data_IF_614700946726
#
_entry.id   IF_614700946726
#
_cell.length_a   1.000
_cell.length_b   1.000
_cell.length_c   1.000
_cell.angle_alpha   90.00
_cell.angle_beta   90.00
_cell.angle_gamma   90.00
#
_symmetry.space_group_name_H-M   'P 1'
#
loop_
_entity.id
_entity.type
_entity.pdbx_description
1 polymer ?
#
# COMPACT_ATOMS: atom_id res chain seq x y z
N UNK A 1 -2.51 7.20 10.04
CA UNK A 1 -3.28 6.31 9.63
C UNK A 1 -4.71 5.79 10.22
N UNK A 2 -4.89 5.40 11.23
CA UNK A 2 -6.06 4.80 12.20
C UNK A 2 -6.82 6.04 12.07
N UNK A 3 -6.70 6.93 13.00
CA UNK A 3 -7.29 8.35 13.12
C UNK A 3 -8.23 8.63 11.95
N UNK A 4 -7.13 9.02 10.67
CA UNK A 4 -7.72 9.66 9.09
C UNK A 4 -8.67 8.20 8.97
N UNK A 5 -8.20 7.42 8.71
CA UNK A 5 -9.24 6.30 8.13
C UNK A 5 -10.92 5.99 8.48
N UNK A 6 -10.64 6.33 10.23
CA UNK A 6 -11.81 6.25 10.83
C UNK A 6 -12.83 7.32 10.66
N UNK A 7 -11.83 8.70 10.60
CA UNK A 7 -12.54 9.55 10.21
C UNK A 7 -13.29 9.67 8.83
N UNK A 8 -12.26 9.32 8.07
CA UNK A 8 -12.74 9.50 6.55
C UNK A 8 -13.78 8.35 6.18
N UNK A 9 -14.03 6.91 7.29
CA UNK A 9 -14.75 6.02 6.50
C UNK A 9 -16.47 6.54 7.30
N UNK A 10 -16.16 7.43 8.23
CA UNK A 10 -17.58 7.86 8.85
C UNK A 10 -18.10 9.19 8.12
N UNK A 11 -16.95 9.56 7.75
CA UNK A 11 -17.59 10.73 6.72
C UNK A 11 -18.13 10.64 5.19
N UNK A 12 -17.37 9.48 4.64
CA UNK A 12 -18.02 8.77 3.45
C UNK A 12 -19.52 8.20 3.91
N UNK A 13 -19.76 7.75 5.01
CA UNK A 13 -20.80 6.48 5.50
C UNK A 13 -22.08 8.14 5.30
N UNK A 14 -21.67 9.30 6.30
CA UNK A 14 -22.78 9.97 6.38
C UNK A 14 -23.27 10.87 4.82
N UNK A 15 -22.20 11.03 4.05
CA UNK A 15 -22.50 11.94 2.81
C UNK A 15 -22.92 11.32 1.89
N UNK A 16 -22.80 9.42 1.94
CA UNK A 16 -22.97 9.17 0.96
C UNK A 16 -21.86 9.14 -0.25
N UNK A 17 -20.99 9.15 -0.23
CA UNK A 17 -19.46 9.44 -1.64
C UNK A 17 -19.39 8.11 -1.73
N UNK A 18 -19.12 7.94 -3.27
CA UNK A 18 -19.00 6.83 -3.92
C UNK A 18 -17.70 6.60 -4.63
N UNK A 19 -16.98 7.73 -4.86
CA UNK A 19 -15.93 8.17 -5.45
C UNK A 19 -14.86 9.24 -5.10
N UNK A 20 -13.76 9.45 -5.54
CA UNK A 20 -12.64 10.51 -4.70
C UNK A 20 -13.02 11.44 -5.00
N UNK A 21 -13.67 12.11 -6.07
CA UNK A 21 -14.27 13.76 -6.13
C UNK A 21 -15.42 14.15 -5.60
N UNK A 22 -16.41 12.88 -5.34
CA UNK A 22 -17.26 13.38 -4.55
C UNK A 22 -17.23 13.26 -3.57
N UNK A 23 -16.01 12.47 -2.51
CA UNK A 23 -15.67 12.70 -1.22
C UNK A 23 -14.56 14.04 -0.96
N UNK A 24 -14.01 14.36 -2.10
CA UNK A 24 -13.21 16.34 -1.79
C UNK A 24 -14.49 16.72 -1.86
N UNK A 25 -15.47 16.99 -3.13
CA UNK A 25 -16.42 18.33 -2.69
C UNK A 25 -17.02 18.29 -1.82
N UNK A 26 -17.50 17.07 -1.44
CA UNK A 26 -18.16 17.49 0.17
C UNK A 26 -17.13 17.48 1.03
N UNK A 27 -16.03 17.44 1.24
CA UNK A 27 -15.39 17.23 2.21
C UNK A 27 -14.93 18.97 2.09
N UNK A 28 -14.46 20.08 0.67
CA UNK A 28 -14.47 20.85 0.90
C UNK A 28 -15.85 22.06 0.57
N UNK A 29 -17.28 21.43 0.80
CA UNK A 29 -18.60 21.86 1.33
C UNK A 29 -18.61 22.20 -0.50
N UNK A 30 -17.96 22.13 -1.57
CA UNK A 30 -18.50 22.37 -2.81
C UNK A 30 -19.72 21.42 -3.82
N UNK A 31 -20.05 20.25 -3.01
CA UNK A 31 -21.81 20.09 -2.99
C UNK A 31 -22.08 20.52 -2.82
N UNK A 32 -22.38 21.60 -2.38
CA UNK A 32 -23.61 22.01 -2.01
C UNK A 32 -24.56 23.09 -2.93
N UNK A 33 -25.85 23.42 -2.57
CA UNK A 33 -27.07 23.96 -3.82
C UNK A 33 -26.14 25.77 -3.95
N UNK A 34 -25.04 26.04 -2.60
CA UNK A 34 -25.40 27.49 -3.01
C UNK A 34 -23.71 27.87 -3.45
N UNK A 35 -22.87 26.67 -3.55
CA UNK A 35 -21.22 26.66 -3.86
C UNK A 35 -21.08 27.26 -5.19
N UNK A 36 -19.87 28.45 -5.11
CA UNK A 36 -20.03 29.09 -6.87
C UNK A 36 -19.23 28.01 -7.90
N UNK A 37 -20.01 27.72 -9.00
CA UNK A 37 -19.45 26.50 -9.66
C UNK A 37 -18.20 26.73 -10.09
N UNK A 38 -17.37 27.98 -9.61
CA UNK A 38 -15.88 28.16 -9.82
C UNK A 38 -15.20 27.25 -9.18
N UNK A 39 -15.51 27.34 -8.02
CA UNK A 39 -15.17 26.42 -6.35
C UNK A 39 -14.76 25.09 -6.85
N UNK A 40 -15.97 24.62 -6.98
CA UNK A 40 -16.28 23.08 -7.68
C UNK A 40 -15.54 22.51 -8.58
N UNK A 41 -15.36 23.25 -9.83
CA UNK A 41 -14.41 23.28 -10.36
C UNK A 41 -12.81 22.98 -10.12
N UNK A 42 -12.43 24.30 -9.23
CA UNK A 42 -11.17 24.23 -8.83
C UNK A 42 -10.68 23.06 -7.98
N UNK A 43 -11.92 23.09 -7.07
CA UNK A 43 -11.06 21.41 -6.36
C UNK A 43 -11.69 20.11 -7.20
N UNK A 44 -12.52 20.14 -7.91
CA UNK A 44 -12.36 18.86 -8.49
C UNK A 44 -11.43 18.72 -9.29
N UNK A 45 -10.70 19.81 -10.11
CA UNK A 45 -9.47 19.72 -11.37
C UNK A 45 -8.14 19.29 -10.41
N UNK A 46 -7.97 20.29 -8.80
CA UNK A 46 -6.89 19.92 -8.27
C UNK A 46 -6.75 18.27 -7.51
N UNK A 47 -7.63 17.90 -7.37
CA UNK A 47 -7.61 16.46 -6.86
C UNK A 47 -7.81 15.08 -7.65
N UNK A 48 -8.29 15.66 -8.75
CA UNK A 48 -8.08 14.94 -10.27
C UNK A 48 -7.05 14.76 -10.50
N UNK A 49 -5.64 16.00 -10.42
CA UNK A 49 -4.14 15.70 -10.77
C UNK A 49 -3.48 15.17 -9.79
N UNK A 50 -4.27 15.57 -8.57
CA UNK A 50 -3.32 14.76 -7.24
C UNK A 50 -3.76 13.15 -7.55
N UNK A 51 -5.27 12.87 -7.00
CA UNK A 51 -4.89 11.56 -7.26
C UNK A 51 -4.65 10.56 -8.59
N UNK A 52 -4.67 11.08 -9.44
CA UNK A 52 -4.19 10.84 -11.15
C UNK A 52 -2.48 10.68 -10.70
N UNK A 53 -1.90 11.30 -10.28
CA UNK A 53 -0.29 10.88 -10.35
C UNK A 53 0.29 10.06 -9.16
N UNK A 54 -0.98 10.37 -7.83
CA UNK A 54 -0.76 9.01 -7.38
C UNK A 54 -0.86 8.05 -7.39
N UNK A 55 -2.02 7.70 -8.35
CA UNK A 55 -1.93 6.48 -8.93
C UNK A 55 -1.24 5.62 -10.02
N UNK A 56 -0.89 6.74 -10.90
CA UNK A 56 0.40 6.79 -11.55
C UNK A 56 1.50 6.09 -11.06
N UNK A 57 1.75 6.83 -9.68
CA UNK A 57 3.39 6.71 -9.11
C UNK A 57 3.21 5.39 -8.91
N UNK A 58 2.18 4.86 -8.25
CA UNK A 58 2.09 3.69 -7.48
C UNK A 58 1.65 2.63 -8.54
N UNK A 59 0.88 2.85 -9.94
CA UNK A 59 0.71 1.61 -10.72
C UNK A 59 2.13 1.58 -11.33
N UNK A 60 3.12 2.78 -11.40
CA UNK A 60 3.91 2.51 -11.78
C UNK A 60 5.35 1.41 -11.19
N UNK A 61 5.32 2.00 -9.49
CA UNK A 61 6.36 0.97 -8.78
C UNK A 61 5.86 -0.31 -8.71
N UNK A 62 4.17 -0.54 -8.66
CA UNK A 62 3.76 -2.27 -8.71
C UNK A 62 4.15 -2.81 -9.73
N UNK A 63 4.16 -2.00 -11.63
CA UNK A 63 4.63 -2.83 -12.30
C UNK A 63 6.30 -3.14 -12.32
N UNK A 64 7.04 -1.84 -11.92
CA UNK A 64 8.35 -1.94 -11.84
C UNK A 64 8.53 -3.61 -10.39
N UNK A 65 8.36 -3.63 -9.73
CA UNK A 65 7.97 -4.62 -8.55
C UNK A 65 7.73 -5.80 -9.10
N UNK A 66 6.62 -5.92 -10.09
CA UNK A 66 6.08 -7.41 -10.53
C UNK A 66 7.04 -7.50 -11.20
N UNK A 67 7.74 -6.87 -12.63
CA UNK A 67 9.15 -6.44 -13.63
C UNK A 67 10.17 -7.37 -12.84
N UNK A 68 10.55 -6.81 -12.00
CA UNK A 68 11.77 -7.03 -11.06
C UNK A 68 11.47 -8.66 -10.73
N UNK A 69 10.87 -9.14 -10.09
CA UNK A 69 9.75 -10.43 -9.83
C UNK A 69 10.30 -11.10 -10.89
N UNK A 70 9.29 -11.20 -11.78
CA UNK A 70 9.35 -12.12 -12.84
C UNK A 70 10.59 -12.20 -13.53
N UNK A 71 11.97 -11.30 -13.65
CA UNK A 71 13.08 -11.68 -14.03
C UNK A 71 13.55 -12.08 -13.15
N UNK A 72 13.87 -12.03 -11.83
CA UNK A 72 14.43 -13.08 -10.60
C UNK A 72 13.77 -14.35 -10.60
N UNK A 73 12.75 -14.35 -10.54
CA UNK A 73 12.43 -15.72 -10.79
C UNK A 73 12.23 -16.34 -11.72
N UNK A 74 11.85 -16.36 -13.38
CA UNK A 74 11.64 -16.88 -14.65
C UNK A 74 12.76 -16.92 -15.36
N UNK A 75 13.62 -15.78 -15.02
CA UNK A 75 14.45 -15.00 -16.16
C UNK A 75 13.71 -14.64 -17.24
N UNK A 76 12.79 -13.52 -17.07
CA UNK A 76 11.79 -13.04 -17.70
C UNK A 76 12.30 -12.03 -18.03
N UNK A 77 12.88 -11.19 -19.05
CA UNK A 77 13.42 -10.23 -19.43
C UNK A 77 12.21 -8.60 -18.78
N UNK A 78 12.77 -7.75 -17.72
CA UNK A 78 11.78 -6.68 -17.60
C UNK A 78 11.19 -6.16 -17.97
N UNK A 79 11.05 -5.80 -19.77
CA UNK A 79 9.75 -5.23 -20.77
C UNK A 79 9.39 -5.74 -20.55
N UNK A 80 9.24 -6.97 -20.76
CA UNK A 80 8.41 -8.45 -20.95
C UNK A 80 7.25 -8.71 -20.00
N UNK A 81 8.67 -8.63 -18.31
CA UNK A 81 7.20 -8.20 -17.28
C UNK A 81 6.49 -7.52 -17.00
N UNK A 82 7.30 -6.56 -17.68
CA UNK A 82 5.98 -4.81 -17.64
C UNK A 82 5.03 -4.78 -18.18
N UNK A 83 4.91 -5.25 -19.77
CA UNK A 83 3.38 -5.68 -20.66
C UNK A 83 2.86 -6.50 -19.71
N UNK A 84 3.43 -7.88 -19.17
CA UNK A 84 2.02 -8.71 -18.89
C UNK A 84 1.90 -8.29 -17.06
N UNK A 85 2.05 -7.22 -16.69
CA UNK A 85 1.94 -6.95 -15.53
C UNK A 85 1.29 -5.78 -15.57
N UNK A 86 1.10 -4.97 -17.03
CA UNK A 86 0.18 -3.77 -17.51
C UNK A 86 -1.15 -4.50 -18.20
N UNK A 87 -0.91 -5.38 -18.73
CA UNK A 87 -2.17 -6.17 -19.60
C UNK A 87 -3.06 -7.12 -18.09
N UNK A 88 -2.40 -7.32 -17.53
CA UNK A 88 -2.91 -8.24 -16.27
C UNK A 88 -3.74 -6.94 -15.25
N UNK A 89 -3.01 -5.91 -15.01
CA UNK A 89 -4.05 -4.77 -14.30
C UNK A 89 -5.01 -4.68 -14.74
N UNK A 90 -4.98 -3.92 -16.21
CA UNK A 90 -5.87 -3.73 -16.60
C UNK A 90 -7.06 -4.41 -16.87
N UNK A 91 -6.85 -5.61 -17.00
CA UNK A 91 -7.94 -7.16 -17.09
C UNK A 91 -8.51 -6.67 -15.12
N UNK A 92 -7.68 -6.61 -14.55
CA UNK A 92 -8.10 -7.10 -13.14
C UNK A 92 -9.15 -5.62 -12.76
N UNK A 93 -8.51 -4.93 -12.84
CA UNK A 93 -9.46 -3.81 -12.58
C UNK A 93 -10.77 -3.29 -13.22
N UNK A 94 -10.90 -3.98 -14.00
CA UNK A 94 -12.07 -4.07 -15.31
C UNK A 94 -13.48 -4.86 -14.66
N UNK A 95 -13.51 -5.52 -13.18
CA UNK A 95 -13.78 -6.85 -12.30
C UNK A 95 -14.85 -6.43 -10.96
N UNK A 96 -14.34 -5.09 -11.81
CA UNK A 96 -15.13 -3.76 -10.43
C UNK A 96 -14.54 -4.56 -8.81
N UNK A 97 -15.29 -2.98 -7.69
CA UNK A 97 -15.28 -3.34 -6.70
C UNK A 97 -15.31 -4.26 -5.60
N UNK A 98 -16.28 -5.07 -5.45
CA UNK A 98 -16.59 -6.32 -5.10
C UNK A 98 -15.76 -7.35 -5.29
N UNK A 99 -15.09 -7.73 -6.40
CA UNK A 99 -13.66 -8.61 -7.07
C UNK A 99 -12.73 -8.33 -6.10
N UNK A 100 -12.08 -7.01 -6.29
CA UNK A 100 -10.91 -6.63 -5.67
C UNK A 100 -11.46 -6.88 -3.99
N UNK A 101 -12.24 -6.45 -3.27
CA UNK A 101 -12.65 -6.79 -2.07
C UNK A 101 -12.41 -8.11 -1.69
N UNK A 102 -13.08 -8.93 -2.29
CA UNK A 102 -12.40 -10.73 -1.59
C UNK A 102 -11.36 -10.85 -2.28
N UNK A 103 -10.75 -10.63 -3.33
CA UNK A 103 -9.47 -10.95 -3.54
C UNK A 103 -8.40 -9.95 -2.53
N UNK A 104 -8.93 -8.90 -2.45
CA UNK A 104 -8.04 -8.68 -0.89
C UNK A 104 -7.66 -8.87 0.42
N UNK A 105 -9.05 -9.54 0.81
CA UNK A 105 -8.92 -10.31 1.46
C UNK A 105 -7.71 -11.47 2.17
N UNK A 106 -8.12 -12.07 1.24
CA UNK A 106 -7.49 -13.71 0.76
C UNK A 106 -5.95 -13.05 0.84
N UNK A 107 -5.83 -11.70 0.30
CA UNK A 107 -4.17 -11.81 0.16
C UNK A 107 -3.46 -11.05 0.77
N UNK A 108 -4.67 -10.01 2.22
CA UNK A 108 -4.20 -9.67 3.39
C UNK A 108 -3.63 -10.93 4.47
N UNK A 109 -4.63 -11.90 4.77
CA UNK A 109 -4.49 -13.27 4.98
C UNK A 109 -3.26 -13.90 5.01
N UNK A 110 -2.93 -14.40 3.82
CA UNK A 110 -1.91 -15.16 2.67
C UNK A 110 -0.62 -14.06 3.21
N UNK A 111 -0.55 -12.49 3.06
CA UNK A 111 0.89 -11.63 3.62
C UNK A 111 0.93 -12.11 4.85
N UNK A 112 0.06 -11.42 5.89
CA UNK A 112 0.33 -11.74 7.35
C UNK A 112 1.04 -13.24 7.65
N UNK A 113 0.42 -14.38 7.49
CA UNK A 113 1.19 -15.66 7.38
C UNK A 113 2.54 -16.06 6.47
N UNK A 114 2.48 -15.51 5.16
CA UNK A 114 4.29 -15.56 4.77
C UNK A 114 5.18 -14.76 5.61
N UNK A 115 4.79 -13.13 6.05
CA UNK A 115 5.97 -12.79 6.57
C UNK A 115 5.62 -12.89 8.00
N UNK A 116 4.75 -13.70 8.61
CA UNK A 116 5.05 -13.98 10.18
C UNK A 116 5.99 -15.29 9.92
N UNK A 117 5.83 -16.20 9.09
CA UNK A 117 7.14 -17.74 8.75
C UNK A 117 8.17 -16.88 8.56
N UNK A 118 8.35 -15.94 7.62
CA UNK A 118 9.89 -15.55 7.73
C UNK A 118 10.20 -14.91 9.05
N UNK A 119 9.47 -13.77 9.16
CA UNK A 119 10.11 -13.22 10.87
C UNK A 119 10.30 -14.60 12.07
N UNK A 120 9.63 -15.33 12.17
CA UNK A 120 10.20 -16.45 12.85
C UNK A 120 11.57 -17.25 12.59
N UNK A 121 11.57 -17.21 11.29
CA UNK A 121 13.07 -17.83 10.38
C UNK A 121 14.31 -16.80 10.42
N UNK A 122 13.84 -15.62 10.31
CA UNK A 122 14.64 -14.31 10.88
C UNK A 122 15.17 -14.62 12.36
N UNK A 123 14.06 -14.82 13.57
CA UNK A 123 14.44 -14.87 14.82
C UNK A 123 14.97 -15.93 15.05
N UNK A 124 15.04 -17.03 14.65
CA UNK A 124 16.02 -18.39 14.71
C UNK A 124 16.81 -18.36 14.31
N UNK A 125 17.38 -17.59 13.56
CA UNK A 125 18.89 -17.28 12.82
C UNK A 125 19.23 -16.44 13.55
N UNK A 126 19.22 -15.54 13.57
CA UNK A 126 19.84 -14.03 13.50
C UNK A 126 18.85 -13.27 14.83
N UNK A 127 18.05 -13.99 15.46
CA UNK A 127 17.57 -13.07 16.77
C UNK A 127 18.71 -12.43 17.58
N UNK A 128 19.79 -12.74 18.32
CA UNK A 128 20.89 -12.36 18.68
C UNK A 128 20.86 -11.01 18.14
N UNK A 129 21.44 -10.87 17.12
CA UNK A 129 21.73 -9.93 16.12
C UNK A 129 20.81 -8.73 15.69
N UNK A 130 19.23 -9.56 15.74
CA UNK A 130 18.00 -8.41 15.91
C UNK A 130 17.99 -7.87 17.18
N UNK A 131 17.98 -8.60 18.03
CA UNK A 131 17.63 -7.60 19.18
C UNK A 131 18.93 -6.89 19.86
N UNK A 132 20.39 -7.22 19.46
CA UNK A 132 21.53 -6.19 19.62
C UNK A 132 21.13 -4.83 18.87
N UNK A 133 20.59 -5.08 17.57
CA UNK A 133 20.55 -4.03 16.77
C UNK A 133 19.48 -3.33 16.84
N UNK A 134 18.23 -3.94 17.67
CA UNK A 134 16.81 -3.02 18.25
C UNK A 134 17.38 -2.01 19.44
N UNK A 135 18.08 -2.22 20.33
CA UNK A 135 18.36 -1.64 21.54
C UNK A 135 19.98 -1.11 21.50
N UNK A 136 20.46 -1.20 20.63
CA UNK A 136 21.83 -0.17 19.98
C UNK A 136 21.18 1.23 19.87
N UNK A 137 21.26 1.93 20.94
CA UNK A 137 21.02 3.61 21.14
C UNK A 137 22.41 4.12 21.34
N UNK A 138 23.38 3.81 20.95
CA UNK A 138 24.35 4.27 21.36
C UNK A 138 25.29 4.13 19.83
N UNK A 139 24.86 2.92 19.21
CA UNK A 139 25.66 3.08 18.20
C UNK A 139 25.28 4.16 16.72
N UNK A 140 25.81 4.94 16.31
CA UNK A 140 25.43 5.43 15.33
C UNK A 140 25.12 4.61 13.90
N UNK A 141 24.77 5.66 13.00
CA UNK A 141 24.31 4.61 11.84
C UNK A 141 25.27 4.12 10.46
N UNK A 142 25.71 3.16 10.91
CA UNK A 142 27.35 2.81 10.19
C UNK A 142 27.05 2.20 8.47
N UNK A 143 25.85 2.50 8.05
CA UNK A 143 25.16 1.97 6.81
C UNK A 143 24.77 3.56 6.02
N UNK A 144 25.91 3.44 5.09
CA UNK A 144 25.85 4.52 4.14
C UNK A 144 24.44 4.83 3.66
N UNK A 145 23.92 5.48 3.46
CA UNK A 145 22.80 5.91 2.40
C UNK A 145 22.22 7.64 2.61
N UNK A 146 21.44 7.74 3.79
CA UNK A 146 20.82 8.91 4.02
C UNK A 146 20.81 9.20 5.57
N UNK A 147 20.46 10.90 5.64
CA UNK A 147 20.34 11.03 7.07
C UNK A 147 19.17 11.15 7.82
N UNK A 148 19.54 11.30 9.32
CA UNK A 148 18.07 11.25 10.09
C UNK A 148 16.98 12.05 9.70
N UNK A 149 17.32 13.52 9.24
CA UNK A 149 16.82 13.93 8.99
C UNK A 149 15.80 13.83 7.37
N UNK A 150 16.12 13.10 6.59
CA UNK A 150 15.53 12.39 5.51
C UNK A 150 15.01 11.27 6.16
N UNK A 151 14.83 10.31 6.76
CA UNK A 151 13.82 9.19 7.18
C UNK A 151 12.76 9.71 7.89
N UNK A 152 13.19 11.18 8.80
CA UNK A 152 11.91 11.83 9.55
C UNK A 152 10.80 12.13 8.54
N UNK A 153 11.77 13.13 7.83
CA UNK A 153 11.32 14.14 6.23
C UNK A 153 10.11 12.42 5.77
N UNK A 154 10.62 11.84 5.56
CA UNK A 154 9.91 10.16 4.44
C UNK A 154 8.57 9.91 5.72
N UNK A 155 8.71 9.99 6.95
CA UNK A 155 7.61 9.43 8.00
C UNK A 155 6.58 10.22 8.17
N UNK A 156 7.24 11.85 8.07
CA UNK A 156 5.96 12.71 8.17
C UNK A 156 5.38 13.07 6.77
N UNK A 157 6.55 12.65 5.45
CA UNK A 157 5.33 13.01 4.50
C UNK A 157 4.56 11.64 4.06
N UNK A 158 5.07 11.01 5.19
CA UNK A 158 3.96 9.45 4.77
C UNK A 158 2.31 9.10 5.59
N UNK A 159 2.79 10.40 7.22
CA UNK A 159 1.98 10.86 7.74
C UNK A 159 0.79 11.26 6.92
N UNK A 160 1.29 12.29 6.55
CA UNK A 160 0.24 13.14 5.55
C UNK A 160 -0.10 12.75 4.80
N UNK A 161 0.43 11.67 3.89
CA UNK A 161 -0.05 11.14 2.58
C UNK A 161 -1.39 10.48 3.28
N UNK A 162 -1.39 9.88 4.23
CA UNK A 162 -2.24 9.02 5.36
C UNK A 162 -3.67 9.89 5.14
N UNK A 163 -3.44 11.46 5.63
CA UNK A 163 -4.87 12.27 5.32
C UNK A 163 -5.61 12.19 4.00
N UNK A 164 -4.95 11.34 3.00
CA UNK A 164 -5.74 11.54 2.01
C UNK A 164 -6.56 10.25 0.93
N UNK A 165 -6.18 9.38 2.36
CA UNK A 165 -7.06 8.40 2.12
C UNK A 165 -8.33 7.90 1.82
N UNK A 166 -9.21 9.03 2.12
CA UNK A 166 -10.42 9.03 2.45
C UNK A 166 -11.10 9.04 1.25
N UNK A 167 -10.32 10.02 0.42
CA UNK A 167 -10.73 9.59 -1.43
C UNK A 167 -10.34 8.27 -1.92
N UNK A 168 -9.42 7.49 -1.83
CA UNK A 168 -9.18 6.25 -1.87
C UNK A 168 -10.26 4.83 -1.27
N UNK A 169 -10.51 5.04 0.08
CA UNK A 169 -11.36 4.40 0.87
C UNK A 169 -12.72 4.37 0.08
N UNK A 170 -13.62 5.98 -0.51
CA UNK A 170 -14.67 6.01 -0.54
C UNK A 170 -15.06 4.92 -1.83
N UNK A 171 -14.21 4.70 -2.87
CA UNK A 171 -14.31 3.66 -3.69
C UNK A 171 -15.38 2.32 -3.35
N UNK A 172 -14.34 1.67 -1.69
CA UNK A 172 -14.90 0.57 -1.35
C UNK A 172 -15.82 0.57 -0.23
N UNK A 173 -16.27 1.57 -0.09
CA UNK A 173 -17.11 1.57 1.81
C UNK A 173 -18.54 1.64 1.48
N UNK A 174 -18.75 0.44 0.47
CA UNK A 174 -20.46 -0.14 0.14
C UNK A 174 -20.97 -0.37 1.61
N UNK A 175 -20.23 -1.62 1.92
CA UNK A 175 -20.28 -1.89 3.32
C UNK A 175 -20.15 -1.33 4.59
N UNK A 176 -19.82 -0.31 4.62
CA UNK A 176 -19.83 0.25 6.25
C UNK A 176 -21.01 1.17 6.57
N UNK A 177 -21.90 0.72 7.00
CA UNK A 177 -23.39 1.02 7.25
C UNK A 177 -23.45 2.00 8.54
N UNK A 178 -22.44 1.72 9.38
CA UNK A 178 -22.92 2.38 11.02
C UNK A 178 -21.45 3.16 11.63
N UNK A 179 -21.44 3.77 12.60
CA UNK A 179 -20.49 4.70 12.88
C UNK A 179 -19.51 3.44 13.41
N UNK A 180 -19.66 2.47 14.24
CA UNK A 180 -18.96 1.38 14.42
C UNK A 180 -17.94 0.65 13.52
N UNK A 181 -18.66 0.50 12.31
CA UNK A 181 -17.86 0.01 10.92
C UNK A 181 -16.86 0.69 11.09
N UNK A 182 -17.32 1.78 10.94
CA UNK A 182 -16.94 3.03 10.46
C UNK A 182 -15.57 3.30 11.30
N UNK A 183 -15.50 3.28 12.50
CA UNK A 183 -14.01 3.38 13.66
C UNK A 183 -13.44 1.85 13.46
N UNK A 184 -13.92 0.86 13.66
CA UNK A 184 -13.80 -0.36 14.10
C UNK A 184 -12.63 -0.58 12.22
N UNK A 185 -13.30 -0.13 11.05
CA UNK A 185 -12.22 -0.43 9.96
C UNK A 185 -11.29 0.55 10.03
N UNK A 186 -11.86 1.59 10.00
CA UNK A 186 -10.26 2.59 10.39
C UNK A 186 -9.42 1.75 11.47
N UNK A 187 -9.58 1.73 12.57
CA UNK A 187 -8.55 1.28 13.48
C UNK A 187 -7.76 0.04 12.94
N UNK A 188 -8.59 -0.95 12.05
CA UNK A 188 -8.29 -2.04 11.55
C UNK A 188 -7.16 -1.49 10.12
N UNK A 189 -7.40 -1.10 9.90
CA UNK A 189 -6.38 -0.40 8.72
C UNK A 189 -5.44 -0.22 8.93
N UNK A 190 -5.27 0.80 10.42
CA UNK A 190 -4.21 1.41 11.42
C UNK A 190 -3.15 0.22 11.51
N UNK A 191 -3.79 -0.71 12.12
CA UNK A 191 -2.94 -1.46 12.87
C UNK A 191 -2.10 -2.52 11.93
N UNK A 192 -2.98 -2.86 10.86
CA UNK A 192 -2.69 -3.56 9.76
C UNK A 192 -1.15 -3.03 8.99
N UNK A 193 -1.63 -2.12 8.82
CA UNK A 193 -0.72 -1.17 7.92
C UNK A 193 1.00 -0.51 9.20
N UNK A 194 0.59 -0.22 10.13
CA UNK A 194 1.76 -0.39 11.03
C UNK A 194 2.20 -1.65 11.27
N UNK A 195 1.75 -2.71 11.42
CA UNK A 195 2.36 -3.89 11.47
C UNK A 195 3.36 -4.63 10.53
N UNK A 196 2.77 -4.40 9.33
CA UNK A 196 3.15 -4.13 8.23
C UNK A 196 4.35 -4.09 8.32
N UNK A 197 4.58 -2.60 8.58
CA UNK A 197 6.30 -1.81 8.67
C UNK A 197 7.00 -2.39 9.58
N UNK A 198 6.38 -2.47 10.58
CA UNK A 198 7.03 -3.22 11.83
C UNK A 198 7.91 -4.44 11.71
N UNK A 199 7.19 -5.35 11.12
CA UNK A 199 7.01 -6.57 10.88
C UNK A 199 8.25 -6.43 9.71
N UNK A 200 7.91 -6.42 8.60
CA UNK A 200 9.45 -5.76 7.31
C UNK A 200 10.21 -5.31 8.08
N UNK A 201 10.79 -4.70 8.75
CA UNK A 201 11.68 -3.89 9.67
C UNK A 201 12.70 -4.57 10.20
N UNK A 202 11.51 -5.35 11.45
CA UNK A 202 12.28 -6.32 11.91
C UNK A 202 13.05 -7.24 10.81
N UNK A 203 12.62 -8.15 9.81
CA UNK A 203 12.82 -9.00 9.06
C UNK A 203 14.30 -8.55 8.42
N UNK A 204 14.42 -7.42 8.01
CA UNK A 204 15.49 -6.98 7.05
C UNK A 204 16.30 -6.25 8.54
N UNK A 205 15.90 -5.38 9.29
CA UNK A 205 17.11 -4.81 10.45
C UNK A 205 18.64 -6.14 10.69
N UNK A 206 18.52 -7.29 10.54
CA UNK A 206 19.71 -8.34 11.50
C UNK A 206 20.17 -8.46 9.79
N UNK A 207 20.30 -7.85 8.51
CA UNK A 207 20.86 -8.25 7.31
C UNK A 207 21.54 -6.75 6.77
N UNK A 208 20.92 -6.09 7.16
CA UNK A 208 21.73 -4.60 6.69
C UNK A 208 23.16 -4.98 6.87
N UNK A 209 24.06 -4.10 6.25
CA UNK A 209 23.98 -3.15 5.12
C UNK A 209 23.50 -3.81 3.99
N UNK A 210 23.72 -5.22 3.97
CA UNK A 210 23.74 -6.39 2.87
C UNK A 210 22.34 -6.46 2.21
N UNK A 211 21.56 -6.05 3.00
CA UNK A 211 19.87 -5.98 2.67
C UNK A 211 19.77 -4.88 2.25
N UNK A 212 20.67 -3.98 1.92
CA UNK A 212 20.72 -2.85 1.04
C UNK A 212 20.35 -2.35 -0.21
N UNK A 213 19.42 -3.17 -0.99
CA UNK A 213 18.93 -3.77 -2.71
C UNK A 213 18.02 -3.47 -2.40
N UNK A 214 17.07 -3.24 -3.96
CA UNK A 214 15.76 -3.07 -4.59
C UNK A 214 14.76 -4.54 -3.73
N UNK A 215 15.16 -5.19 -3.29
CA UNK A 215 14.17 -6.27 -2.88
C UNK A 215 14.46 -7.27 -1.80
N UNK A 216 14.66 -5.99 -0.75
CA UNK A 216 15.48 -6.55 0.18
C UNK A 216 15.27 -8.05 1.33
N UNK A 217 13.88 -8.17 1.64
CA UNK A 217 13.56 -9.39 2.17
C UNK A 217 13.41 -10.75 1.32
N UNK A 218 13.29 -10.42 -0.62
CA UNK A 218 13.39 -11.43 -1.36
C UNK A 218 14.66 -12.22 -1.47
N UNK A 219 15.82 -10.88 -1.72
CA UNK A 219 17.58 -11.32 -1.22
C UNK A 219 17.74 -11.94 0.07
N UNK A 220 16.80 -11.43 0.91
CA UNK A 220 17.30 -12.23 2.83
C UNK A 220 16.53 -14.28 2.31
N UNK A 221 15.50 -14.25 1.85
CA UNK A 221 14.75 -15.67 1.33
C UNK A 221 15.40 -16.24 0.36
N UNK A 222 16.30 -15.35 -0.74
CA UNK A 222 17.01 -16.53 -1.94
C UNK A 222 18.32 -17.19 -0.97
N UNK A 223 19.03 -16.40 -0.01
CA UNK A 223 20.09 -16.78 0.18
C UNK A 223 20.57 -17.24 1.62
N UNK A 224 19.27 -16.87 2.22
CA UNK A 224 19.53 -17.70 3.89
C UNK A 224 18.28 -18.92 4.15
N UNK A 225 17.33 -18.77 3.02
CA UNK A 225 16.03 -19.24 3.93
C UNK A 225 15.95 -20.61 2.62
N UNK A 226 15.41 -21.79 3.29
CA UNK A 226 14.55 -22.91 2.03
C UNK A 226 14.00 -22.55 1.26
N UNK A 227 14.72 -23.05 -0.20
CA UNK A 227 13.60 -22.68 -1.27
C UNK A 227 12.27 -22.54 -1.35
N UNK A 228 11.10 -23.18 -0.50
CA UNK A 228 10.20 -23.53 -0.15
C UNK A 228 9.69 -22.05 0.58
N UNK A 229 10.39 -21.32 1.41
CA UNK A 229 9.93 -20.71 2.14
C UNK A 229 9.94 -18.98 1.36
N UNK A 230 11.20 -19.43 0.13
CA UNK A 230 11.68 -18.72 -0.93
C UNK A 230 10.53 -18.36 -1.85
N UNK A 231 9.80 -19.73 -2.54
CA UNK A 231 8.55 -20.06 -3.32
C UNK A 231 7.42 -19.04 -2.78
N UNK A 232 7.15 -19.31 -1.45
CA UNK A 232 6.14 -19.02 -0.69
C UNK A 232 5.98 -17.85 -0.54
N UNK A 233 7.06 -16.50 -0.15
CA UNK A 233 7.24 -15.22 -0.22
C UNK A 233 6.49 -14.72 -1.58
N UNK A 234 7.45 -15.35 -2.53
CA UNK A 234 7.13 -15.24 -3.81
C UNK A 234 6.17 -14.73 -4.35
N UNK A 235 5.06 -16.02 -4.14
CA UNK A 235 3.99 -16.27 -4.88
C UNK A 235 2.98 -15.18 -4.07
N UNK A 236 3.02 -14.81 -2.24
CA UNK A 236 2.20 -14.28 -1.84
C UNK A 236 2.61 -12.52 -2.41
N UNK A 237 4.15 -11.76 -2.45
CA UNK A 237 4.20 -10.94 -2.74
C UNK A 237 3.91 -10.70 -4.38
N UNK A 238 4.03 -11.30 -5.41
CA UNK A 238 3.33 -10.97 -6.42
C UNK A 238 1.66 -11.03 -6.36
N UNK A 239 1.30 -11.55 -5.74
CA UNK A 239 -0.41 -11.22 -5.71
C UNK A 239 -0.48 -10.27 -4.45
N UNK A 240 0.41 -10.03 -3.87
CA UNK A 240 0.01 -8.21 -3.08
C UNK A 240 0.35 -6.99 -4.12
N UNK A 241 1.14 -7.26 -5.67
CA UNK A 241 1.59 -6.77 -6.11
C UNK A 241 0.48 -6.09 -7.01
N UNK A 242 -0.23 -7.65 -7.69
CA UNK A 242 -1.52 -8.31 -8.47
C UNK A 242 -2.42 -7.30 -7.63
N UNK A 243 -3.23 -7.39 -6.26
CA UNK A 243 -3.93 -6.97 -5.71
C UNK A 243 -3.70 -5.05 -5.74
N UNK A 244 -2.88 -4.40 -5.59
CA UNK A 244 -2.42 -3.21 -5.51
C UNK A 244 -2.83 -2.47 -6.52
N UNK A 245 -1.93 -2.48 -7.49
CA UNK A 245 -2.03 -2.10 -8.88
C UNK A 245 -3.44 -2.07 -10.00
N UNK A 246 -4.09 -2.97 -9.66
CA UNK A 246 -5.30 -2.79 -9.95
C UNK A 246 -6.59 -1.65 -9.06
N UNK A 247 -6.37 -2.11 -8.34
CA UNK A 247 -7.20 -1.17 -7.01
C UNK A 247 -7.10 0.39 -6.97
N UNK A 248 -5.60 0.73 -7.56
CA UNK A 248 -5.12 2.28 -7.54
C UNK A 248 -5.90 2.15 -9.26
N UNK A 249 -5.92 1.53 -10.10
CA UNK A 249 -6.35 1.71 -11.64
C UNK A 249 -8.05 2.07 -11.41
N UNK A 250 -8.86 0.91 -10.74
CA UNK A 250 -9.88 1.33 -10.41
C UNK A 250 -10.47 2.69 -9.32
N UNK A 251 -9.65 3.00 -8.77
CA UNK A 251 -10.01 4.22 -7.99
C UNK A 251 -9.80 5.34 -9.05
N UNK A 252 -8.99 5.27 -10.07
CA UNK A 252 -8.60 6.58 -10.57
C UNK A 252 -10.26 6.54 -11.96
N UNK A 253 -10.26 5.18 -12.25
CA UNK A 253 -11.31 5.09 -13.22
C UNK A 253 -12.45 5.13 -13.14
N UNK A 254 -13.05 4.96 -11.39
CA UNK A 254 -14.34 4.73 -11.23
C UNK A 254 -14.89 6.09 -11.14
N UNK A 255 -14.12 7.45 -11.00
CA UNK A 255 -14.85 8.74 -11.33
C UNK A 255 -15.70 8.67 -12.96
N UNK A 256 -14.78 8.79 -13.76
CA UNK A 256 -14.87 8.52 -15.06
C UNK A 256 -15.78 7.45 -15.77
N UNK A 257 -16.45 6.78 -14.98
CA UNK A 257 -17.39 5.70 -15.44
C UNK A 257 -18.67 5.78 -15.28
N UNK A 258 -18.68 6.43 -14.22
CA UNK A 258 -20.28 7.12 -14.24
C UNK A 258 -20.72 8.51 -14.37
N UNK A 259 -20.33 8.98 -15.53
CA UNK A 259 -20.90 10.05 -16.58
C UNK A 259 -22.09 9.64 -17.58
#
# INVERSE_FOLDING_TARGET
MAFFCAVSLNFIRAYKVDNYNSYYLALWGADKPGTNPVVKVIVSIFFDVYTTLMGVVTVAATIALFANLMESLFNIPIGVGSIIAVVMFTLLSMYGAAFLRKFNTVMTISLIAALAAILIFVITMRGDVLAQRMFDFEGGMNWSGKTLASHFGMLVSYCFTTASWGGSLSNYAENIHTKKDAIGSGILIGVMVASLFFVTSLIVLPFLPDAFVATPILSICKEYMPGVMTAIYWLVVMLSVISTGPTFIFNTSNRFVKV
#
